data_IF_256984484126
#
_entry.id   IF_256984484126
#
_cell.length_a   1.000
_cell.length_b   1.000
_cell.length_c   1.000
_cell.angle_alpha   90.00
_cell.angle_beta   90.00
_cell.angle_gamma   90.00
#
_symmetry.space_group_name_H-M   'P 1'
#
loop_
_entity.id
_entity.type
_entity.pdbx_description
1 polymer ?
#
# COMPACT_ATOMS: atom_id res chain seq x y z
N UNK A 1 7.13 -11.61 7.67
CA UNK A 1 7.98 -10.54 8.21
C UNK A 1 7.98 -9.72 7.19
N UNK A 2 7.88 -8.72 8.08
CA UNK A 2 7.82 -6.74 7.59
C UNK A 2 8.97 -5.72 7.42
N UNK A 3 10.07 -7.41 7.15
CA UNK A 3 11.64 -6.74 7.40
C UNK A 3 11.57 -5.49 6.18
N UNK A 4 10.94 -5.97 5.21
CA UNK A 4 11.21 -4.79 3.50
C UNK A 4 10.70 -4.04 3.78
N UNK A 5 9.14 -3.86 4.79
CA UNK A 5 8.58 -2.74 4.79
C UNK A 5 9.19 -2.09 5.95
N UNK A 6 9.61 -2.56 6.73
CA UNK A 6 10.29 -1.37 7.56
C UNK A 6 11.49 -0.98 6.95
N UNK A 7 12.92 -1.42 6.74
CA UNK A 7 13.52 -0.96 5.62
C UNK A 7 13.17 0.39 5.14
N UNK A 8 11.90 -0.19 3.90
CA UNK A 8 11.50 1.56 3.16
C UNK A 8 11.53 2.70 4.44
N UNK A 9 11.40 2.64 5.87
CA UNK A 9 11.83 3.79 6.78
C UNK A 9 12.86 4.37 6.77
N UNK A 10 13.87 3.46 7.02
CA UNK A 10 15.43 4.12 6.96
C UNK A 10 16.07 4.93 5.71
N UNK A 11 16.44 5.95 6.46
CA UNK A 11 16.96 6.84 5.47
C UNK A 11 18.83 6.93 5.34
N UNK A 12 18.86 5.79 5.48
CA UNK A 12 20.94 5.22 5.31
C UNK A 12 20.89 4.28 3.89
N UNK A 13 19.70 4.13 3.68
CA UNK A 13 19.80 2.88 2.29
C UNK A 13 19.86 3.49 0.92
N UNK A 14 20.75 3.19 0.14
CA UNK A 14 20.31 3.39 -1.26
C UNK A 14 18.98 2.42 -1.90
N UNK A 15 18.77 3.54 -2.71
CA UNK A 15 17.78 2.48 -3.70
C UNK A 15 18.01 1.31 -4.23
N UNK A 16 19.56 1.12 -4.64
CA UNK A 16 20.21 0.25 -5.18
C UNK A 16 20.08 -0.93 -3.91
N UNK A 17 20.47 -0.86 -3.06
CA UNK A 17 20.47 -1.79 -1.89
C UNK A 17 19.11 -2.31 -1.00
N UNK A 18 17.99 -0.93 -1.10
CA UNK A 18 16.69 -1.62 -1.18
C UNK A 18 16.64 -2.87 -2.04
N UNK A 19 16.54 -2.26 -3.56
CA UNK A 19 16.16 -3.39 -4.89
C UNK A 19 16.96 -4.52 -4.16
N UNK A 20 18.20 -4.62 -3.83
CA UNK A 20 18.86 -5.77 -3.59
C UNK A 20 17.94 -7.03 -2.57
N UNK A 21 17.91 -6.48 -0.98
CA UNK A 21 16.74 -6.53 -0.67
C UNK A 21 15.76 -7.38 -1.04
N UNK A 22 14.88 -6.57 -1.67
CA UNK A 22 13.98 -7.78 -2.59
C UNK A 22 14.16 -8.63 -3.53
N UNK A 23 15.14 -8.46 -3.89
CA UNK A 23 15.70 -10.11 -4.79
C UNK A 23 16.51 -10.78 -3.57
N UNK A 24 16.85 -10.52 -2.62
CA UNK A 24 17.58 -11.58 -1.47
C UNK A 24 16.36 -12.25 -1.36
N UNK A 25 14.81 -11.67 -0.47
CA UNK A 25 13.81 -12.25 -0.25
C UNK A 25 13.04 -13.01 -1.11
N UNK A 26 13.29 -12.47 -2.79
CA UNK A 26 12.69 -13.61 -3.83
C UNK A 26 13.21 -14.50 -3.58
N UNK A 27 14.91 -14.24 -3.96
CA UNK A 27 15.88 -15.72 -4.07
C UNK A 27 15.59 -16.92 -2.73
N UNK A 28 15.26 -16.14 -1.44
CA UNK A 28 15.08 -16.85 -0.37
C UNK A 28 13.59 -17.80 -0.44
N UNK A 29 12.18 -16.92 -0.51
CA UNK A 29 11.32 -17.30 -0.58
C UNK A 29 10.33 -17.39 -1.71
N UNK A 30 10.41 -16.67 -2.69
CA UNK A 30 9.50 -17.20 -3.88
C UNK A 30 10.26 -18.17 -4.90
N UNK A 31 11.90 -17.90 -5.15
CA UNK A 31 12.41 -18.63 -5.71
C UNK A 31 12.30 -20.35 -5.83
N UNK A 32 12.25 -21.31 -4.33
CA UNK A 32 11.39 -22.30 -4.53
C UNK A 32 10.39 -22.63 -5.01
N UNK A 33 9.78 -21.78 -4.87
CA UNK A 33 8.31 -22.28 -5.56
C UNK A 33 7.91 -22.58 -7.03
N UNK A 34 9.14 -22.07 -7.43
CA UNK A 34 8.78 -21.90 -9.13
C UNK A 34 8.48 -23.20 -9.68
N UNK A 35 8.82 -24.17 -8.94
CA UNK A 35 8.71 -25.61 -9.30
C UNK A 35 7.02 -26.07 -9.37
N UNK A 36 6.34 -25.26 -8.63
CA UNK A 36 4.97 -25.68 -8.53
C UNK A 36 3.90 -24.48 -9.78
N UNK A 37 4.89 -23.89 -9.84
CA UNK A 37 4.23 -22.95 -11.52
C UNK A 37 3.53 -24.10 -12.13
N UNK A 38 2.70 -24.04 -12.35
CA UNK A 38 1.34 -24.69 -13.59
C UNK A 38 1.33 -24.03 -14.82
N UNK A 39 1.07 -24.48 -15.96
CA UNK A 39 0.52 -23.91 -17.24
C UNK A 39 -0.76 -23.58 -16.56
N UNK A 40 -1.14 -22.55 -17.06
CA UNK A 40 -2.57 -21.62 -17.17
C UNK A 40 -3.34 -22.09 -18.42
N UNK A 41 -4.30 -22.35 -18.05
CA UNK A 41 -5.64 -22.83 -18.54
C UNK A 41 -6.63 -21.80 -19.39
N UNK A 42 -6.37 -20.69 -18.86
CA UNK A 42 -7.48 -19.73 -19.16
C UNK A 42 -7.37 -19.09 -20.94
N UNK A 43 -8.29 -19.56 -21.36
CA UNK A 43 -9.05 -18.93 -22.78
C UNK A 43 -8.60 -17.74 -23.23
N UNK A 44 -7.80 -17.43 -24.42
CA UNK A 44 -7.15 -16.53 -24.94
C UNK A 44 -8.13 -15.66 -25.81
N UNK A 45 -9.63 -15.24 -25.52
CA UNK A 45 -10.06 -14.20 -25.90
C UNK A 45 -10.02 -13.21 -26.03
N UNK A 46 -10.03 -11.96 -27.18
CA UNK A 46 -9.79 -10.62 -26.81
C UNK A 46 -10.81 -10.00 -26.04
N UNK A 47 -12.23 -10.68 -26.67
CA UNK A 47 -13.29 -10.06 -25.80
C UNK A 47 -14.39 -10.35 -25.19
N UNK A 48 -13.34 -11.39 -24.11
CA UNK A 48 -14.50 -11.76 -23.29
C UNK A 48 -14.76 -10.72 -22.05
N UNK A 49 -15.73 -11.08 -20.85
CA UNK A 49 -15.33 -10.44 -19.75
C UNK A 49 -14.33 -11.12 -18.76
N UNK A 50 -13.60 -10.33 -18.43
CA UNK A 50 -11.91 -9.89 -17.75
C UNK A 50 -12.35 -11.02 -16.40
N UNK A 51 -11.66 -12.21 -15.62
CA UNK A 51 -12.09 -12.16 -14.48
C UNK A 51 -10.93 -11.33 -13.71
N UNK A 52 -11.06 -11.02 -12.96
CA UNK A 52 -9.85 -9.72 -12.18
C UNK A 52 -10.08 -10.34 -10.46
N UNK A 53 -8.99 -11.13 -9.95
CA UNK A 53 -8.61 -11.41 -8.86
C UNK A 53 -8.04 -10.04 -7.77
N UNK A 54 -8.63 -9.87 -6.69
CA UNK A 54 -7.48 -9.40 -5.83
C UNK A 54 -7.63 -9.72 -4.69
N UNK A 55 -6.57 -9.85 -4.03
CA UNK A 55 -5.77 -10.25 -3.05
C UNK A 55 -5.66 -9.37 -1.84
N UNK A 56 -6.52 -9.41 -0.73
CA UNK A 56 -5.54 -8.87 0.44
C UNK A 56 -6.36 -9.07 1.91
N UNK A 57 -5.19 -8.72 3.03
CA UNK A 57 -5.82 -8.63 4.02
C UNK A 57 -6.29 -7.24 4.34
N UNK A 58 -6.51 -6.12 3.99
CA UNK A 58 -7.37 -5.22 3.95
C UNK A 58 -8.77 -4.82 3.23
N UNK A 59 -9.51 -5.91 3.21
CA UNK A 59 -11.26 -5.44 2.68
C UNK A 59 -11.22 -5.25 3.97
N UNK A 60 -10.92 -4.21 4.64
CA UNK A 60 -12.25 -3.60 5.60
C UNK A 60 -11.80 -2.16 5.87
N UNK A 61 -12.07 -1.48 6.95
CA UNK A 61 -11.33 0.26 8.03
C UNK A 61 -10.07 -0.17 7.37
N UNK A 62 -9.15 0.62 6.34
CA UNK A 62 -8.14 0.23 6.30
C UNK A 62 -7.83 1.52 5.26
N UNK A 63 -6.73 2.03 4.96
CA UNK A 63 -6.27 2.87 3.95
C UNK A 63 -6.19 2.66 2.76
N UNK A 64 -6.26 1.19 2.04
CA UNK A 64 -6.10 0.79 0.98
C UNK A 64 -7.86 0.63 0.41
N UNK A 65 -8.64 0.75 1.15
CA UNK A 65 -10.07 0.77 1.14
C UNK A 65 -10.81 2.34 0.88
N UNK A 66 -10.10 3.17 0.89
CA UNK A 66 -10.52 4.63 0.57
C UNK A 66 -10.47 4.57 -1.43
N UNK A 67 -9.21 3.83 -1.76
CA UNK A 67 -9.05 4.03 -3.15
C UNK A 67 -9.24 2.85 -3.59
N UNK A 68 -9.60 1.46 -3.44
CA UNK A 68 -9.97 0.41 -3.59
C UNK A 68 -11.47 0.29 -3.78
N UNK A 69 -12.46 1.03 -3.03
CA UNK A 69 -14.02 0.81 -2.83
C UNK A 69 -14.28 1.57 -4.12
N UNK A 70 -13.87 3.01 -4.45
CA UNK A 70 -14.69 3.64 -5.31
C UNK A 70 -14.40 2.97 -6.71
N UNK A 71 -12.95 2.09 -6.91
CA UNK A 71 -12.47 1.66 -8.13
C UNK A 71 -13.89 0.14 -8.40
N UNK A 72 -14.08 0.05 -7.32
CA UNK A 72 -15.06 -1.77 -7.17
C UNK A 72 -16.51 -1.06 -7.54
N UNK A 73 -16.98 0.26 -7.29
CA UNK A 73 -18.32 0.20 -7.66
C UNK A 73 -18.15 1.04 -8.98
N UNK A 74 -17.48 1.32 -9.63
CA UNK A 74 -17.01 2.14 -11.37
C UNK A 74 -16.61 1.04 -12.55
N UNK A 75 -15.99 -0.29 -11.41
CA UNK A 75 -16.17 -1.19 -12.47
C UNK A 75 -17.14 -1.93 -13.54
N UNK A 76 -16.85 -1.59 -14.87
CA UNK A 76 -17.85 -2.11 -15.64
C UNK A 76 -18.85 -3.78 -15.69
N UNK A 77 -19.28 -3.65 -14.95
CA UNK A 77 -19.85 -5.63 -14.84
C UNK A 77 -20.01 -6.37 -16.09
N UNK A 78 -20.11 -5.44 -17.10
CA UNK A 78 -20.10 -6.51 -18.50
C UNK A 78 -19.09 -6.93 -18.83
N UNK A 79 -17.83 -6.22 -18.59
CA UNK A 79 -16.16 -6.58 -18.89
C UNK A 79 -15.20 -6.88 -17.75
N UNK A 80 -15.85 -6.89 -16.57
CA UNK A 80 -14.98 -7.16 -15.23
C UNK A 80 -16.07 -8.36 -14.35
N UNK A 81 -15.27 -9.51 -14.27
CA UNK A 81 -15.90 -9.89 -12.72
C UNK A 81 -15.08 -9.73 -11.75
N UNK A 82 -15.75 -9.53 -10.56
CA UNK A 82 -14.28 -9.63 -9.45
C UNK A 82 -14.65 -10.15 -8.22
N UNK A 83 -13.14 -10.85 -8.26
CA UNK A 83 -12.97 -12.11 -7.31
C UNK A 83 -12.58 -11.46 -6.21
N UNK A 84 -12.74 -11.45 -4.78
CA UNK A 84 -12.02 -11.04 -3.84
C UNK A 84 -11.33 -12.52 -2.96
N UNK A 85 -10.48 -12.51 -2.64
CA UNK A 85 -9.44 -13.50 -2.25
C UNK A 85 -9.10 -12.94 -0.91
N UNK A 86 -9.92 -13.06 0.48
CA UNK A 86 -9.87 -12.28 1.74
C UNK A 86 -9.33 -12.83 2.58
N UNK A 87 -8.06 -11.99 2.92
CA UNK A 87 -7.70 -12.75 4.38
C UNK A 87 -7.96 -11.47 5.63
N UNK A 88 -9.09 -11.27 5.39
CA UNK A 88 -9.42 -10.28 6.50
C UNK A 88 -9.65 -11.45 7.96
N UNK A 89 -8.97 -10.84 8.96
CA UNK A 89 -8.95 -11.46 10.33
C UNK A 89 -9.91 -10.80 11.20
N UNK A 90 -10.45 -9.68 10.58
CA UNK A 90 -11.02 -8.96 11.81
C UNK A 90 -12.17 -7.81 10.44
N UNK A 91 -13.44 -9.01 10.61
CA UNK A 91 -14.49 -8.55 9.39
C UNK A 91 -15.00 -7.06 9.92
N UNK A 92 -15.01 -6.12 9.17
CA UNK A 92 -16.22 -4.67 9.89
C UNK A 92 -17.22 -4.21 8.66
N UNK A 93 -18.27 -3.45 9.18
CA UNK A 93 -18.64 -2.84 7.78
C UNK A 93 -18.32 -2.40 6.42
N UNK A 94 -16.71 -2.53 6.43
CA UNK A 94 -16.39 -1.98 5.12
C UNK A 94 -15.69 -3.09 4.47
N UNK A 95 -16.15 -4.26 5.38
CA UNK A 95 -15.80 -5.59 4.42
C UNK A 95 -17.08 -5.85 3.99
N UNK A 96 -17.84 -6.08 5.05
CA UNK A 96 -19.39 -6.12 4.39
C UNK A 96 -19.81 -5.36 2.84
N UNK A 97 -18.90 -4.24 2.88
CA UNK A 97 -19.48 -3.18 1.82
C UNK A 97 -18.85 -4.26 0.28
N UNK A 98 -17.60 -4.51 0.71
CA UNK A 98 -16.46 -5.25 -0.20
C UNK A 98 -17.36 -6.50 -0.97
N UNK A 99 -17.58 -7.15 -0.02
CA UNK A 99 -18.66 -8.35 0.18
C UNK A 99 -19.71 -8.32 -1.04
N UNK A 100 -20.51 -7.11 -0.89
CA UNK A 100 -21.75 -7.01 -1.47
C UNK A 100 -21.26 -6.35 -3.09
N UNK A 101 -19.50 -5.62 -3.03
CA UNK A 101 -19.45 -4.75 -4.64
C UNK A 101 -18.68 -5.75 -5.48
N UNK A 102 -17.96 -7.06 -4.60
CA UNK A 102 -17.41 -8.38 -5.61
C UNK A 102 -18.65 -9.23 -5.72
N UNK A 103 -18.50 -9.78 -7.23
CA UNK A 103 -19.07 -10.58 -7.80
C UNK A 103 -18.69 -12.55 -7.08
N UNK A 104 -17.63 -12.69 -6.56
CA UNK A 104 -17.21 -13.38 -5.77
C UNK A 104 -16.23 -13.14 -4.49
N UNK A 105 -16.51 -13.82 -3.39
CA UNK A 105 -15.78 -13.80 -2.26
C UNK A 105 -15.08 -15.05 -1.19
N UNK A 106 -13.76 -14.90 -1.09
CA UNK A 106 -13.61 -16.61 -0.89
C UNK A 106 -12.35 -16.17 -0.18
N UNK A 107 -12.80 -16.55 1.16
CA UNK A 107 -12.07 -16.15 2.67
C UNK A 107 -11.02 -17.09 2.68
N UNK A 108 -9.45 -16.70 2.65
CA UNK A 108 -8.25 -17.51 2.77
C UNK A 108 -7.80 -17.63 3.94
N UNK A 109 -8.49 -17.13 5.26
CA UNK A 109 -8.12 -17.39 6.33
C UNK A 109 -7.89 -18.93 6.73
N UNK A 110 -6.98 -19.54 7.73
CA UNK A 110 -6.64 -21.14 7.70
C UNK A 110 -6.33 -22.01 6.83
N UNK A 111 -6.21 -21.00 5.74
CA UNK A 111 -5.96 -21.74 4.53
C UNK A 111 -4.55 -21.42 4.10
N UNK A 112 -3.68 -22.59 3.51
CA UNK A 112 -2.36 -22.97 2.74
C UNK A 112 -2.42 -21.72 1.61
N UNK A 113 -1.01 -21.44 1.65
CA UNK A 113 -0.40 -20.61 0.25
C UNK A 113 -0.86 -21.36 -1.20
N UNK A 114 -0.77 -22.70 -0.92
CA UNK A 114 -1.21 -23.70 -2.07
C UNK A 114 -2.31 -23.65 -2.38
N UNK A 115 -3.64 -23.68 -1.33
CA UNK A 115 -4.78 -23.97 -1.18
C UNK A 115 -5.59 -22.81 -2.36
N UNK A 116 -5.11 -21.80 -1.51
CA UNK A 116 -5.48 -20.20 -2.43
C UNK A 116 -4.94 -20.27 -3.51
N UNK A 117 -3.53 -20.45 -4.09
CA UNK A 117 -3.48 -21.09 -5.49
C UNK A 117 -3.83 -21.84 -6.32
N UNK A 118 -4.09 -22.67 -5.65
CA UNK A 118 -5.38 -24.04 -6.36
C UNK A 118 -6.84 -23.05 -6.36
N UNK A 119 -7.28 -22.76 -5.90
CA UNK A 119 -8.31 -21.96 -5.53
C UNK A 119 -8.61 -21.10 -6.99
N UNK A 120 -7.60 -20.33 -6.89
CA UNK A 120 -7.24 -19.22 -8.14
C UNK A 120 -7.21 -19.46 -9.69
N UNK A 121 -6.37 -20.90 -9.76
CA UNK A 121 -6.42 -21.83 -10.85
C UNK A 121 -7.77 -21.90 -11.41
N UNK A 122 -8.36 -22.83 -10.39
CA UNK A 122 -9.86 -23.32 -10.46
C UNK A 122 -10.47 -22.16 -10.79
N UNK A 123 -11.02 -21.07 -10.40
CA UNK A 123 -11.51 -19.39 -10.68
C UNK A 123 -11.25 -19.33 -11.95
N UNK A 124 -10.14 -19.71 -12.98
CA UNK A 124 -9.84 -18.83 -14.06
C UNK A 124 -8.96 -17.70 -13.84
N UNK A 125 -8.05 -17.42 -13.00
CA UNK A 125 -8.34 -15.62 -13.04
C UNK A 125 -7.84 -15.30 -14.04
N UNK A 126 -7.68 -15.07 -14.57
CA UNK A 126 -6.80 -13.58 -16.16
C UNK A 126 -6.12 -12.74 -15.44
N UNK A 127 -6.16 -12.25 -14.30
CA UNK A 127 -5.54 -10.43 -13.90
C UNK A 127 -5.82 -10.85 -12.22
N UNK A 128 -4.63 -11.49 -11.53
CA UNK A 128 -4.39 -11.28 -10.42
C UNK A 128 -3.88 -10.10 -9.53
N UNK A 129 -4.21 -9.55 -8.69
CA UNK A 129 -3.84 -7.98 -8.00
C UNK A 129 -3.65 -8.52 -6.78
N UNK A 130 -2.38 -8.07 -6.73
CA UNK A 130 -1.83 -8.32 -4.97
C UNK A 130 -1.85 -6.85 -4.70
N UNK A 131 -2.42 -6.66 -3.58
CA UNK A 131 -2.76 -5.34 -2.89
C UNK A 131 -2.04 -5.08 -1.24
N UNK A 132 -1.48 -5.85 -1.35
CA UNK A 132 -0.71 -5.76 0.31
C UNK A 132 0.83 -5.61 -0.35
N UNK A 133 1.48 -6.21 -0.85
CA UNK A 133 3.18 -6.45 -1.15
C UNK A 133 3.89 -6.86 0.19
N UNK A 134 4.54 -6.17 0.37
CA UNK A 134 5.66 -6.56 1.81
C UNK A 134 5.16 -6.20 2.93
N UNK A 135 3.44 -5.54 3.25
CA UNK A 135 3.28 -5.24 4.39
C UNK A 135 2.28 -6.60 4.92
N UNK A 136 2.04 -6.31 6.46
CA UNK A 136 1.75 -7.55 7.31
C UNK A 136 0.63 -8.15 6.47
N UNK A 137 0.62 -9.63 7.21
CA UNK A 137 -0.63 -10.59 6.52
C UNK A 137 -0.94 -10.37 5.03
N UNK A 138 0.43 -10.64 4.37
CA UNK A 138 0.45 -10.82 2.61
C UNK A 138 0.62 -11.73 2.69
N UNK A 139 0.34 -12.59 0.92
CA UNK A 139 0.07 -13.86 0.90
C UNK A 139 1.04 -13.98 -0.75
N UNK A 140 2.41 -12.78 -0.56
CA UNK A 140 3.15 -13.58 -1.65
C UNK A 140 3.38 -14.76 -2.43
N UNK A 141 3.35 -15.42 -1.00
CA UNK A 141 4.19 -17.12 -1.68
C UNK A 141 2.78 -17.51 -2.57
N UNK A 142 1.59 -16.97 -2.94
CA UNK A 142 0.45 -17.19 -3.42
C UNK A 142 1.01 -16.80 -4.88
N UNK A 143 1.26 -15.43 -5.20
CA UNK A 143 2.09 -15.14 -6.56
C UNK A 143 3.28 -15.64 -6.94
N UNK A 144 3.78 -16.38 -5.91
CA UNK A 144 5.19 -17.13 -6.21
C UNK A 144 4.92 -18.42 -7.15
N UNK A 145 3.40 -18.06 -7.01
CA UNK A 145 3.37 -19.90 -7.39
C UNK A 145 2.63 -19.43 -8.76
N UNK A 146 2.38 -18.61 -9.32
CA UNK A 146 1.59 -17.80 -10.79
C UNK A 146 0.84 -18.40 -11.04
N UNK A 147 -0.47 -18.19 -10.04
CA UNK A 147 -1.70 -19.00 -10.32
C UNK A 147 -2.76 -18.59 -11.55
N UNK A 148 -2.23 -16.87 -11.75
CA UNK A 148 -2.82 -16.46 -13.01
C UNK A 148 -1.99 -16.01 -14.16
N UNK A 149 -2.31 -15.86 -15.43
CA UNK A 149 -1.33 -15.90 -16.42
C UNK A 149 -0.37 -14.10 -16.44
N UNK A 150 -1.42 -13.29 -15.92
CA UNK A 150 -1.42 -11.55 -15.67
C UNK A 150 -1.35 -11.49 -13.84
N UNK A 151 0.12 -10.99 -13.44
CA UNK A 151 -0.32 -10.37 -12.18
C UNK A 151 0.52 -9.26 -11.64
N UNK A 152 -0.01 -8.47 -10.40
CA UNK A 152 0.45 -7.07 -10.68
C UNK A 152 -0.05 -7.09 -9.35
N UNK A 153 1.47 -6.21 -9.16
CA UNK A 153 1.36 -5.36 -7.95
C UNK A 153 0.54 -3.77 -7.89
N UNK A 154 0.21 -3.44 -6.72
CA UNK A 154 -1.04 -1.95 -6.79
C UNK A 154 -1.38 -2.30 -5.45
N UNK A 155 -0.72 -0.72 -4.63
CA UNK A 155 -1.63 0.04 -3.87
C UNK A 155 -1.03 -0.35 -2.02
N UNK A 156 -1.21 -1.32 -1.64
CA UNK A 156 -0.58 -1.22 -0.16
C UNK A 156 0.82 -1.41 0.31
N UNK A 157 1.58 -1.73 -0.54
CA UNK A 157 3.22 -1.81 -1.07
C UNK A 157 3.79 -0.56 -1.81
N UNK A 158 4.69 -0.03 -1.57
CA UNK A 158 5.04 1.94 -2.33
C UNK A 158 6.11 1.18 -3.24
N UNK A 159 6.62 0.06 -3.41
CA UNK A 159 8.23 -0.36 -3.96
C UNK A 159 7.87 -2.25 -4.59
N UNK A 160 9.07 -2.15 -5.27
CA UNK A 160 8.93 -3.46 -5.77
C UNK A 160 8.41 -4.70 -5.09
N UNK A 161 8.18 -5.74 -5.25
CA UNK A 161 7.70 -7.21 -4.66
C UNK A 161 9.14 -7.65 -4.89
N UNK A 162 10.27 -7.30 -5.58
CA UNK A 162 11.32 -8.17 -6.02
C UNK A 162 11.20 -9.57 -6.99
N UNK A 163 9.98 -9.81 -6.98
CA UNK A 163 9.94 -11.19 -7.38
C UNK A 163 9.37 -11.49 -8.87
N UNK A 164 9.95 -12.59 -9.49
CA UNK A 164 10.26 -12.81 -11.05
C UNK A 164 8.69 -13.45 -11.59
N UNK A 165 7.78 -13.78 -10.82
CA UNK A 165 6.50 -13.50 -11.26
C UNK A 165 5.33 -12.97 -11.32
N UNK A 166 5.13 -11.45 -10.32
CA UNK A 166 4.62 -10.42 -10.50
C UNK A 166 4.88 -9.80 -11.94
N UNK A 167 4.40 -9.39 -12.87
CA UNK A 167 4.36 -9.12 -14.06
C UNK A 167 4.76 -7.68 -13.88
N UNK A 168 3.63 -6.66 -13.55
CA UNK A 168 3.44 -5.46 -13.50
C UNK A 168 3.52 -4.91 -11.85
N UNK A 169 3.72 -3.54 -12.16
CA UNK A 169 3.39 -2.91 -11.06
C UNK A 169 2.32 -1.60 -11.43
N UNK A 170 1.36 -1.30 -10.98
CA UNK A 170 0.50 0.06 -11.10
C UNK A 170 1.38 1.14 -10.40
N UNK A 171 1.64 2.15 -11.05
CA UNK A 171 2.26 3.29 -10.42
C UNK A 171 1.61 4.58 -11.62
N UNK A 172 2.24 5.44 -11.73
CA UNK A 172 1.80 7.05 -12.05
C UNK A 172 3.37 7.65 -12.67
N UNK A 173 2.89 9.01 -13.89
CA UNK A 173 4.28 9.54 -14.01
C UNK A 173 4.93 10.47 -12.97
N UNK A 174 4.15 10.94 -11.90
CA UNK A 174 4.23 11.34 -11.03
C UNK A 174 5.54 10.89 -9.83
N UNK A 175 4.78 9.12 -9.48
CA UNK A 175 5.22 9.03 -8.37
C UNK A 175 6.64 7.87 -9.18
N UNK A 176 6.15 7.52 -10.15
CA UNK A 176 7.79 6.80 -10.62
C UNK A 176 7.66 7.41 -12.32
N UNK A 177 8.78 8.52 -12.74
CA UNK A 177 8.58 9.10 -13.59
C UNK A 177 9.43 7.92 -14.53
N UNK A 178 9.66 8.17 -15.57
CA UNK A 178 9.93 7.31 -16.48
C UNK A 178 11.86 7.31 -16.59
N UNK A 179 12.14 6.79 -16.62
CA UNK A 179 13.88 6.29 -16.61
C UNK A 179 14.60 6.25 -15.66
N UNK A 180 13.73 6.96 -14.33
CA UNK A 180 14.20 7.11 -13.25
C UNK A 180 14.46 6.12 -12.03
N UNK A 181 13.14 5.46 -11.95
CA UNK A 181 13.14 4.19 -10.82
C UNK A 181 13.10 2.86 -11.40
N UNK A 182 12.55 2.92 -12.77
CA UNK A 182 12.50 1.29 -13.92
C UNK A 182 13.58 0.38 -13.25
N UNK A 183 14.88 0.66 -13.39
CA UNK A 183 16.07 -0.21 -12.90
C UNK A 183 15.65 -0.69 -11.02
N UNK A 184 14.92 0.23 -10.15
CA UNK A 184 14.73 -0.83 -9.00
C UNK A 184 13.58 -1.85 -9.13
N UNK A 185 12.82 -1.83 -10.62
CA UNK A 185 11.56 -2.89 -10.21
C UNK A 185 11.67 -3.92 -10.58
N UNK A 186 11.15 -5.36 -10.60
CA UNK A 186 11.48 -6.41 -11.10
C UNK A 186 10.14 -6.78 -12.24
N UNK A 187 9.32 -5.79 -11.72
CA UNK A 187 7.53 -5.56 -12.25
C UNK A 187 8.17 -4.58 -13.62
N UNK A 188 7.35 -4.85 -14.49
CA UNK A 188 7.16 -3.64 -15.41
C UNK A 188 6.53 -2.62 -15.03
N UNK A 189 6.86 -1.47 -14.57
CA UNK A 189 5.69 0.11 -14.63
C UNK A 189 4.82 -0.07 -15.51
N UNK A 190 3.60 0.21 -14.97
CA UNK A 190 2.59 0.68 -15.79
C UNK A 190 1.84 1.66 -15.13
N UNK A 191 2.34 3.07 -15.99
CA UNK A 191 2.40 4.33 -15.30
C UNK A 191 0.82 4.82 -15.66
N UNK A 192 -0.21 4.83 -15.08
CA UNK A 192 -1.52 5.45 -15.59
C UNK A 192 -1.73 6.62 -15.87
N UNK A 193 -2.08 7.76 -16.97
CA UNK A 193 -1.89 8.94 -17.29
C UNK A 193 -2.39 9.81 -15.96
N UNK A 194 -3.50 9.44 -15.47
CA UNK A 194 -4.73 10.13 -14.35
C UNK A 194 -4.46 9.88 -13.22
N UNK A 195 -3.06 9.92 -12.72
CA UNK A 195 -2.39 8.89 -11.18
C UNK A 195 -2.92 7.46 -10.98
N UNK A 196 -2.23 6.95 -10.09
CA UNK A 196 -2.21 5.20 -9.78
C UNK A 196 -3.26 4.76 -8.44
N UNK A 197 -3.85 6.63 -8.18
CA UNK A 197 -4.65 6.52 -7.02
C UNK A 197 -5.86 6.77 -7.25
N UNK A 198 -6.96 6.51 -6.67
CA UNK A 198 -8.38 6.57 -7.51
C UNK A 198 -9.41 6.67 -5.50
N UNK A 199 -9.12 7.99 -5.33
CA UNK A 199 -9.53 8.13 -4.29
C UNK A 199 -11.00 8.34 -4.03
N UNK A 200 -11.20 7.87 -2.87
CA UNK A 200 -12.60 8.55 -2.31
C UNK A 200 -13.30 8.52 -0.51
N UNK A 201 -13.68 9.39 -0.12
CA UNK A 201 -13.69 9.33 1.57
C UNK A 201 -14.64 8.20 1.73
N UNK A 202 -14.56 7.73 2.44
CA UNK A 202 -15.32 6.29 2.77
C UNK A 202 -16.20 7.19 3.86
N UNK A 203 -16.47 7.91 4.52
CA UNK A 203 -16.64 8.38 5.72
C UNK A 203 -17.40 10.28 5.59
N UNK A 204 -18.60 10.51 5.97
CA UNK A 204 -18.96 11.94 6.00
C UNK A 204 -17.26 12.79 6.39
N UNK A 205 -17.13 13.53 5.72
CA UNK A 205 -15.98 14.54 6.30
C UNK A 205 -16.69 15.56 7.07
N UNK A 206 -15.77 15.64 7.91
CA UNK A 206 -15.97 17.44 8.97
C UNK A 206 -16.45 18.27 8.04
N UNK A 207 -17.41 19.71 8.76
CA UNK A 207 -17.29 20.48 7.88
C UNK A 207 -16.13 21.07 8.08
N UNK A 208 -15.77 22.29 7.17
CA UNK A 208 -14.44 22.91 7.16
C UNK A 208 -14.73 24.00 8.00
N UNK A 209 -13.99 23.88 9.23
CA UNK A 209 -13.51 24.71 10.46
C UNK A 209 -13.23 25.91 10.21
N UNK A 210 -13.60 26.95 11.03
CA UNK A 210 -12.53 28.72 10.99
C UNK A 210 -10.85 28.12 11.47
N UNK A 211 -9.86 28.71 9.99
CA UNK A 211 -8.57 29.02 10.37
C UNK A 211 -7.94 29.09 11.80
N UNK A 212 -6.78 28.64 12.34
CA UNK A 212 -6.55 28.24 13.71
C UNK A 212 -6.28 29.56 13.38
N UNK A 213 -5.31 30.07 12.85
CA UNK A 213 -4.64 31.18 12.81
C UNK A 213 -5.29 32.40 12.72
N UNK A 214 -6.84 32.35 12.68
CA UNK A 214 -7.39 34.20 13.30
C UNK A 214 -7.76 34.27 13.85
N UNK A 215 -7.37 33.16 15.14
CA UNK A 215 -7.77 33.36 16.78
C UNK A 215 -6.40 33.35 17.36
N UNK A 216 -5.37 32.77 16.95
CA UNK A 216 -4.29 32.91 17.75
C UNK A 216 -2.96 33.64 16.98
N UNK A 217 -3.21 33.91 15.83
CA UNK A 217 -2.42 34.82 14.99
C UNK A 217 -0.88 34.38 14.44
N UNK A 218 -0.93 33.02 14.71
CA UNK A 218 0.13 31.93 14.32
C UNK A 218 -0.38 30.82 13.82
N UNK A 219 0.62 30.28 13.06
CA UNK A 219 0.82 28.90 12.15
C UNK A 219 0.82 27.93 13.36
N UNK A 220 0.15 26.65 12.79
CA UNK A 220 0.33 25.67 13.06
C UNK A 220 -0.09 24.49 12.10
N UNK A 221 1.95 23.77 12.28
CA UNK A 221 2.01 22.80 11.43
C UNK A 221 1.44 21.53 12.04
N UNK A 222 0.57 20.97 10.62
CA UNK A 222 0.04 19.35 11.02
C UNK A 222 1.24 18.09 10.40
N UNK A 223 1.43 16.81 11.41
CA UNK A 223 1.90 16.10 10.53
C UNK A 223 1.29 14.55 11.35
N UNK A 224 0.10 13.92 10.42
CA UNK A 224 -1.09 13.03 10.78
C UNK A 224 -0.49 11.98 10.75
N UNK A 225 1.42 11.55 9.65
CA UNK A 225 1.45 10.33 9.28
C UNK A 225 1.97 9.30 10.91
N UNK A 226 1.94 8.01 10.36
CA UNK A 226 2.54 7.02 11.03
C UNK A 226 3.97 7.34 11.72
N UNK A 227 4.35 7.47 12.86
CA UNK A 227 5.50 7.89 13.46
C UNK A 227 6.92 7.31 12.75
N UNK A 228 6.69 6.13 12.68
CA UNK A 228 7.91 5.06 11.52
C UNK A 228 8.42 5.90 10.33
N UNK A 229 7.48 7.05 10.01
CA UNK A 229 8.05 7.77 8.81
C UNK A 229 8.47 9.29 9.74
N UNK A 230 9.14 9.63 10.88
CA UNK A 230 9.76 10.70 11.15
C UNK A 230 10.82 10.22 11.89
N UNK A 231 12.16 10.55 10.92
CA UNK A 231 13.45 10.09 11.31
C UNK A 231 14.62 11.36 11.26
N UNK A 232 15.59 11.40 11.55
CA UNK A 232 16.36 12.10 12.04
C UNK A 232 16.29 13.31 11.30
N UNK A 233 16.27 13.01 9.90
CA UNK A 233 16.33 14.21 8.89
C UNK A 233 14.70 15.17 8.90
N UNK A 234 13.69 14.70 9.26
CA UNK A 234 12.41 15.11 8.97
C UNK A 234 12.46 15.84 10.45
N UNK A 235 12.73 15.12 11.29
CA UNK A 235 12.91 16.28 12.64
C UNK A 235 14.06 17.41 12.71
N UNK A 236 15.03 16.94 12.14
CA UNK A 236 16.15 17.91 12.06
C UNK A 236 15.42 19.73 10.60
N UNK A 237 14.50 19.05 9.10
CA UNK A 237 13.88 19.70 8.49
C UNK A 237 12.93 20.63 9.23
N UNK A 238 11.82 19.78 9.91
CA UNK A 238 10.78 20.35 11.02
C UNK A 238 11.24 21.54 11.80
N UNK A 239 12.40 21.32 12.35
CA UNK A 239 13.52 22.27 13.33
C UNK A 239 14.00 23.55 12.91
N UNK A 240 14.58 23.38 11.35
CA UNK A 240 14.48 24.25 10.67
C UNK A 240 13.62 25.47 10.63
N UNK A 241 12.75 24.64 10.24
CA UNK A 241 11.18 25.55 9.25
C UNK A 241 10.79 26.14 10.56
N UNK A 242 10.37 25.27 11.89
CA UNK A 242 10.17 26.34 12.98
C UNK A 242 11.00 27.47 12.91
N UNK A 243 12.14 26.93 13.48
CA UNK A 243 13.15 28.27 13.82
C UNK A 243 13.26 29.75 12.89
N UNK A 244 12.88 29.41 11.64
CA UNK A 244 12.74 30.49 10.65
C UNK A 244 11.37 30.95 11.17
N UNK A 245 10.89 30.29 11.12
CA UNK A 245 9.04 30.60 12.01
C UNK A 245 8.99 31.55 13.22
N UNK A 246 9.63 31.52 14.24
CA UNK A 246 9.28 31.55 15.36
C UNK A 246 8.71 33.05 15.70
N UNK A 247 8.58 33.93 15.38
CA UNK A 247 8.03 35.02 15.06
C UNK A 247 6.29 34.99 15.31
N UNK A 248 5.99 33.51 14.44
CA UNK A 248 4.50 33.33 13.75
C UNK A 248 4.38 31.54 14.10
N UNK A 249 5.45 31.11 14.68
CA UNK A 249 4.61 29.56 14.56
C UNK A 249 4.32 29.18 16.58
N UNK A 250 3.89 28.32 16.58
CA UNK A 250 3.26 27.93 17.82
C UNK A 250 3.24 26.54 18.41
N UNK A 251 3.34 25.31 17.06
CA UNK A 251 3.33 23.92 17.28
C UNK A 251 3.12 22.94 16.64
N UNK A 252 3.82 22.29 16.48
CA UNK A 252 3.73 21.08 15.50
C UNK A 252 2.71 20.07 16.06
N UNK A 253 1.55 19.82 15.24
CA UNK A 253 0.60 18.55 15.75
C UNK A 253 1.25 17.52 15.06
N UNK A 254 0.93 16.22 16.04
CA UNK A 254 1.38 15.21 15.88
C UNK A 254 0.02 14.26 15.77
N UNK A 255 -0.08 12.90 15.48
CA UNK A 255 -1.21 12.23 15.74
C UNK A 255 -1.33 11.88 17.17
N UNK A 256 -2.44 11.63 18.13
CA UNK A 256 -2.62 11.43 19.12
C UNK A 256 -2.07 10.38 20.00
N UNK A 257 -1.11 10.20 20.71
CA UNK A 257 -0.34 9.43 21.55
C UNK A 257 -0.92 7.93 22.31
N UNK A 258 -0.94 7.04 20.61
CA UNK A 258 -0.92 5.75 21.03
C UNK A 258 -0.15 4.70 21.28
N UNK A 259 1.18 4.96 20.76
CA UNK A 259 2.29 3.77 20.23
C UNK A 259 3.91 4.28 20.92
N UNK A 260 4.01 5.68 20.59
CA UNK A 260 5.51 5.79 21.02
C UNK A 260 5.69 6.99 21.97
N UNK A 261 6.17 6.65 23.38
CA UNK A 261 6.19 8.08 24.16
C UNK A 261 7.83 8.49 24.45
N UNK A 262 8.53 8.11 23.43
CA UNK A 262 10.00 8.17 23.07
C UNK A 262 10.34 9.23 22.29
N UNK A 263 9.09 9.16 21.52
CA UNK A 263 9.33 10.38 20.57
C UNK A 263 9.03 12.27 20.84
N UNK A 264 7.62 11.77 21.69
CA UNK A 264 7.27 12.89 22.50
C UNK A 264 8.17 13.86 23.08
N UNK A 265 9.20 12.78 23.99
CA UNK A 265 9.55 13.93 25.05
C UNK A 265 10.96 14.14 24.04
N UNK A 266 11.17 13.75 22.90
CA UNK A 266 12.31 14.47 22.54
C UNK A 266 11.95 15.98 21.62
N UNK A 267 10.57 15.75 21.27
CA UNK A 267 10.07 17.37 20.50
C UNK A 267 10.07 18.14 21.75
N UNK A 268 9.75 18.00 22.80
CA UNK A 268 9.44 19.09 24.11
C UNK A 268 10.78 19.75 24.86
N UNK A 269 11.83 18.55 24.61
CA UNK A 269 12.96 18.94 24.80
C UNK A 269 13.69 20.00 23.76
N UNK A 270 13.11 20.15 22.82
CA UNK A 270 13.71 21.20 21.78
C UNK A 270 12.95 22.65 21.76
N UNK A 271 12.10 23.01 22.73
CA UNK A 271 11.99 24.22 23.56
C UNK A 271 12.78 24.90 23.48
N UNK A 272 13.21 25.68 23.40
CA UNK A 272 14.21 27.09 23.61
C UNK A 272 13.79 27.66 25.22
N UNK A 273 14.71 27.55 26.09
CA UNK A 273 14.06 28.16 27.69
C UNK A 273 14.28 29.51 27.36
N UNK A 274 12.73 29.93 26.83
CA UNK A 274 12.72 31.53 27.14
C UNK A 274 12.69 31.73 28.82
N UNK A 275 14.33 32.13 29.52
CA UNK A 275 14.21 32.79 30.57
C UNK A 275 13.68 34.08 30.13
N UNK A 276 12.76 34.58 31.42
CA UNK A 276 12.34 35.96 31.34
C UNK A 276 13.36 37.00 31.44
#
# INVERSE_FOLDING_TARGET
SNLLFTLQYGSGHSPEWLFEQHRLWHEKHAAPLASEIKAHSNEQKLEKRLRVGYLSPDFRGHSCAYFLEPLFRAHDKTQVEIFCYAEVQNADPVTARFRQLSDHWYDTIGKSDQEVAEQIRNDGIDILVDLAGHTANNRLSVFARKPAPIQISWLGYPDTTGMNTIDYRLSDFVADPEGMSDKYFTETLMRLPNGFLCYSPLFQTPEVSELPFLKSGKITFGSFNNLTKVNEEVIAAWSRILLVCCLKADSLLMNPPGSDTTAYSRITTLRPSVSQ
#
